data_IF_648217676084
#
_entry.id   IF_648217676084
#
_cell.length_a   1.000
_cell.length_b   1.000
_cell.length_c   1.000
_cell.angle_alpha   90.00
_cell.angle_beta   90.00
_cell.angle_gamma   90.00
#
_symmetry.space_group_name_H-M   'P 1'
#
loop_
_entity.id
_entity.type
_entity.pdbx_description
1 polymer ?
#
# COMPACT_ATOMS: atom_id res chain seq x y z
N UNK A 1 -0.47 -10.80 14.87
CA UNK A 1 -1.41 -9.60 14.88
C UNK A 1 -2.07 -9.64 12.82
N UNK A 2 -3.02 -9.89 12.82
CA UNK A 2 -3.21 -9.41 11.14
C UNK A 2 -2.63 -7.99 10.87
N UNK A 3 -1.78 -7.70 10.05
CA UNK A 3 -1.95 -6.18 9.41
C UNK A 3 -3.21 -5.53 9.22
N UNK A 4 -3.60 -4.29 9.37
CA UNK A 4 -4.38 -3.80 9.07
C UNK A 4 -4.31 -2.24 8.91
N UNK A 5 -4.38 -1.99 7.36
CA UNK A 5 -4.50 -0.92 6.71
C UNK A 5 -4.82 0.00 7.35
N UNK A 6 -3.93 1.59 7.25
CA UNK A 6 -4.81 2.47 7.82
C UNK A 6 -5.95 3.64 6.91
N UNK A 7 -6.80 3.06 6.18
CA UNK A 7 -6.75 3.94 5.00
C UNK A 7 -7.61 5.23 5.58
N UNK A 8 -8.22 5.11 6.98
CA UNK A 8 -9.27 6.15 6.79
C UNK A 8 -8.44 7.28 7.92
N UNK A 9 -7.21 7.22 8.30
CA UNK A 9 -5.79 7.68 8.99
C UNK A 9 -5.62 8.21 7.57
N UNK A 10 -5.35 7.74 6.71
CA UNK A 10 -4.62 8.49 5.27
C UNK A 10 -5.49 9.29 4.51
N UNK A 11 -6.86 8.53 4.50
CA UNK A 11 -7.29 9.69 3.73
C UNK A 11 -8.04 11.33 4.38
N UNK A 12 -7.75 10.85 5.80
CA UNK A 12 -7.94 12.41 7.11
C UNK A 12 -6.80 12.94 6.65
N UNK A 13 -5.00 12.52 6.50
CA UNK A 13 -4.05 13.24 6.39
C UNK A 13 -3.91 13.71 5.51
N UNK A 14 -4.55 13.15 4.26
CA UNK A 14 -4.34 13.94 3.04
C UNK A 14 -5.57 14.66 3.16
N UNK A 15 -7.13 14.88 3.11
CA UNK A 15 -7.93 15.84 3.03
C UNK A 15 -7.44 17.17 4.58
N UNK A 16 -7.06 16.35 5.25
CA UNK A 16 -7.21 17.97 6.43
C UNK A 16 -5.41 18.30 6.88
N UNK A 17 -4.44 18.12 6.20
CA UNK A 17 -2.87 17.95 6.58
C UNK A 17 -1.84 18.08 5.55
N UNK A 18 -2.85 18.12 4.55
CA UNK A 18 -1.60 17.77 2.72
C UNK A 18 -2.00 18.74 1.97
N UNK A 19 -3.30 20.03 2.53
CA UNK A 19 -3.60 20.35 1.24
C UNK A 19 -3.88 19.67 0.00
N UNK A 20 -4.68 18.64 -0.04
CA UNK A 20 -5.73 18.22 -0.93
C UNK A 20 -6.88 18.47 -1.59
N UNK A 21 -7.75 19.43 -1.19
CA UNK A 21 -8.44 20.24 -1.81
C UNK A 21 -7.74 21.16 -2.72
N UNK A 22 -6.60 21.92 -2.33
CA UNK A 22 -6.23 23.13 -3.14
C UNK A 22 -5.55 22.34 -4.80
N UNK A 23 -5.50 20.74 -4.21
CA UNK A 23 -4.67 19.92 -5.57
C UNK A 23 -5.92 19.57 -6.84
N UNK A 24 -7.12 19.18 -5.55
CA UNK A 24 -8.51 19.04 -6.53
C UNK A 24 -9.11 20.21 -7.20
N UNK A 25 -8.91 21.46 -6.62
CA UNK A 25 -9.48 22.74 -6.85
C UNK A 25 -8.72 23.35 -8.07
N UNK A 26 -6.96 22.94 -7.98
CA UNK A 26 -6.05 23.63 -9.17
C UNK A 26 -6.36 22.72 -10.64
N UNK A 27 -7.10 22.16 -10.96
CA UNK A 27 -7.18 21.16 -11.98
C UNK A 27 -5.77 20.12 -12.56
N UNK A 28 -4.66 20.40 -11.80
CA UNK A 28 -3.51 19.98 -12.60
C UNK A 28 -3.72 18.49 -12.56
N UNK A 29 -4.25 17.88 -11.48
CA UNK A 29 -4.73 16.33 -12.02
C UNK A 29 -6.65 16.30 -12.06
N UNK A 30 -7.00 16.23 -13.13
CA UNK A 30 -8.67 16.49 -13.02
C UNK A 30 -9.07 14.98 -13.24
N UNK A 31 -8.34 13.86 -12.81
CA UNK A 31 -9.29 12.68 -12.72
C UNK A 31 -9.20 12.53 -10.88
N UNK A 32 -8.46 13.34 -10.06
CA UNK A 32 -7.90 13.28 -8.91
C UNK A 32 -9.40 14.10 -8.33
N UNK A 33 -10.35 13.03 -7.75
CA UNK A 33 -11.76 13.06 -6.94
C UNK A 33 -11.52 12.58 -5.77
N UNK A 34 -12.48 12.50 -4.66
CA UNK A 34 -12.82 12.16 -3.43
C UNK A 34 -12.78 10.40 -3.61
N UNK A 35 -13.69 10.07 -4.86
CA UNK A 35 -14.05 8.84 -4.71
C UNK A 35 -12.77 7.82 -5.28
N UNK A 36 -12.08 8.46 -6.21
CA UNK A 36 -10.97 7.73 -6.79
C UNK A 36 -9.68 7.63 -5.27
N UNK A 37 -9.74 8.52 -4.75
CA UNK A 37 -8.83 8.30 -3.68
C UNK A 37 -8.78 7.31 -3.02
N UNK A 38 -10.09 7.08 -2.06
CA UNK A 38 -10.95 6.70 -1.43
C UNK A 38 -11.03 5.14 -1.79
N UNK A 39 -11.35 4.92 -3.00
CA UNK A 39 -11.21 3.80 -4.08
C UNK A 39 -9.75 3.33 -4.07
N UNK A 40 -8.85 3.76 -4.63
CA UNK A 40 -7.35 3.78 -4.80
C UNK A 40 -7.11 2.99 -3.35
N UNK A 41 -7.05 3.77 -2.24
CA UNK A 41 -6.56 3.00 -1.13
C UNK A 41 -6.89 1.68 -0.42
N UNK A 42 -8.66 2.02 -0.82
CA UNK A 42 -8.92 0.43 -0.13
C UNK A 42 -8.81 -0.59 -1.09
N UNK A 43 -8.15 -0.85 -2.24
CA UNK A 43 -7.86 -1.79 -3.29
C UNK A 43 -6.64 -1.28 -2.69
N UNK A 44 -6.05 -0.90 -2.63
CA UNK A 44 -4.34 -0.66 -1.83
C UNK A 44 -4.35 -1.39 -0.63
N UNK A 45 -4.94 -1.16 0.28
CA UNK A 45 -5.09 -1.71 1.50
C UNK A 45 -5.81 -3.90 1.44
N UNK A 46 -6.26 -3.77 0.54
CA UNK A 46 -6.64 -5.19 0.52
C UNK A 46 -5.66 -5.94 -0.21
N UNK A 47 -5.17 -5.29 -1.20
CA UNK A 47 -3.68 -5.80 -1.62
C UNK A 47 -2.60 -6.31 -0.53
N UNK A 48 -2.58 -5.42 0.44
CA UNK A 48 -1.34 -5.18 1.39
C UNK A 48 -2.12 -6.02 2.64
N UNK A 49 -3.00 -6.13 3.06
CA UNK A 49 -3.49 -6.92 4.02
C UNK A 49 -3.97 -8.67 3.36
N UNK A 50 -4.36 -8.80 2.34
CA UNK A 50 -4.63 -10.05 2.20
C UNK A 50 -3.63 -10.92 1.08
N UNK A 51 -2.44 -10.49 0.79
CA UNK A 51 -1.41 -10.75 -0.03
C UNK A 51 -0.53 -10.51 0.74
N UNK A 52 0.17 -9.40 1.05
CA UNK A 52 1.51 -8.70 0.83
C UNK A 52 1.73 -9.42 2.26
N UNK A 53 1.06 -8.98 3.71
CA UNK A 53 0.83 -9.33 4.74
C UNK A 53 1.09 -10.74 5.44
N UNK A 54 0.40 -11.39 4.93
CA UNK A 54 0.48 -12.72 5.43
C UNK A 54 1.88 -13.54 4.49
N UNK A 55 2.50 -13.11 4.04
CA UNK A 55 3.76 -13.52 3.91
C UNK A 55 5.02 -12.91 4.35
N UNK A 56 4.74 -11.96 5.11
CA UNK A 56 5.62 -11.13 5.88
C UNK A 56 6.50 -12.27 6.39
N UNK A 57 6.33 -12.92 7.89
CA UNK A 57 6.59 -13.87 8.64
C UNK A 57 7.05 -15.09 8.30
N UNK A 58 6.52 -15.49 7.15
CA UNK A 58 6.93 -16.98 6.37
C UNK A 58 8.22 -16.41 5.43
N UNK A 59 8.30 -15.42 5.03
CA UNK A 59 9.13 -14.85 4.16
C UNK A 59 10.43 -14.48 4.56
N UNK A 60 10.43 -13.95 5.96
CA UNK A 60 11.62 -13.10 7.07
C UNK A 60 12.07 -14.57 7.50
N UNK A 61 11.09 -15.62 7.85
CA UNK A 61 11.90 -17.30 8.19
C UNK A 61 12.10 -18.06 7.34
N UNK A 62 12.25 -17.69 5.99
CA UNK A 62 13.07 -18.53 4.87
C UNK A 62 14.29 -17.56 4.61
N UNK A 63 14.05 -16.39 4.21
CA UNK A 63 15.29 -16.11 3.62
C UNK A 63 15.33 -15.62 2.61
N UNK A 64 16.34 -14.95 1.78
CA UNK A 64 16.94 -15.27 0.11
C UNK A 64 17.97 -16.07 0.87
N UNK A 65 17.97 -17.18 -0.26
CA UNK A 65 19.29 -17.90 -0.51
C UNK A 65 20.34 -17.58 -2.17
N UNK A 66 21.60 -17.17 -1.91
CA UNK A 66 22.29 -17.32 -2.80
C UNK A 66 23.21 -18.67 -2.75
N UNK A 67 23.28 -19.05 -4.14
CA UNK A 67 23.78 -20.30 -4.29
C UNK A 67 24.08 -20.23 -5.86
N UNK A 68 25.65 -20.28 -6.40
CA UNK A 68 26.15 -20.93 -7.68
C UNK A 68 25.92 -19.42 -8.13
N UNK A 69 26.17 -17.87 -7.59
CA UNK A 69 26.35 -16.75 -7.98
C UNK A 69 24.45 -16.19 -8.57
N UNK A 70 23.19 -17.30 -8.54
CA UNK A 70 21.80 -16.80 -8.31
C UNK A 70 21.72 -16.53 -6.70
N UNK A 71 20.84 -15.78 -6.87
CA UNK A 71 19.88 -15.15 -5.27
C UNK A 71 18.19 -15.54 -6.05
N UNK A 72 17.56 -16.49 -4.98
CA UNK A 72 16.24 -16.69 -4.67
C UNK A 72 16.24 -16.05 -3.51
N UNK A 73 14.79 -15.53 -3.77
CA UNK A 73 13.67 -14.66 -2.82
C UNK A 73 12.78 -16.34 -1.75
N UNK A 74 12.52 -15.45 -0.63
CA UNK A 74 11.29 -16.21 -0.01
C UNK A 74 9.88 -16.71 -0.94
N UNK A 75 9.55 -18.03 -0.26
CA UNK A 75 8.55 -18.09 -1.67
C UNK A 75 7.62 -17.19 -1.34
N UNK A 76 6.65 -17.07 -2.47
CA UNK A 76 5.50 -16.51 -2.83
C UNK A 76 6.02 -14.65 -2.61
N UNK A 77 7.26 -14.51 -2.43
CA UNK A 77 7.93 -13.12 -3.16
C UNK A 77 8.65 -13.44 -4.47
#
# INVERSE_FOLDING_TARGET
>A
MAFASPVKQMIFALKEMANYSDLVGSKLWPDLDDSFVETLLNEAAKLADTSIAPLNQSADKAGSILKNGQVSTAPGF
#
